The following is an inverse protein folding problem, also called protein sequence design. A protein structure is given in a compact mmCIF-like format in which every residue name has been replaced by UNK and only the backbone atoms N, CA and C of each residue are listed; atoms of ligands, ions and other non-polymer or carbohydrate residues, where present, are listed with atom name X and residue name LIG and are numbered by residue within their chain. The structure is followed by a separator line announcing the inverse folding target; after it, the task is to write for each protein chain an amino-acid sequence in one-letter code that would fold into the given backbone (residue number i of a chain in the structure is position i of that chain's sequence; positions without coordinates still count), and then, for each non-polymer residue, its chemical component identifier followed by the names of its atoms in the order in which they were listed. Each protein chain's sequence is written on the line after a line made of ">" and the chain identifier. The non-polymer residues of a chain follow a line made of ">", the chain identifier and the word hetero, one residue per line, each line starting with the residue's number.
data_IF_144717549946
#
_entry.id   IF_144717549946
#
_cell.length_a   1.000
_cell.length_b   1.000
_cell.length_c   1.000
_cell.angle_alpha   90.00
_cell.angle_beta   90.00
_cell.angle_gamma   90.00
#
_symmetry.space_group_name_H-M   'P 1'
#
loop_
_entity.id
_entity.type
_entity.pdbx_description
1 polymer ?
#
# COMPACT_ATOMS: atom_id res chain seq x y z
N UNK A 1 -6.47 -1.86 -5.48
CA UNK A 1 -6.38 -0.57 -5.62
C UNK A 1 -6.44 0.03 -6.55
N UNK A 2 -5.50 -0.15 -8.01
CA UNK A 2 -5.49 -0.10 -8.77
C UNK A 2 -6.82 -0.12 -9.71
N UNK A 3 -7.39 -1.43 -9.84
CA UNK A 3 -8.89 -1.37 -10.25
C UNK A 3 -9.58 -0.37 -9.77
N UNK A 4 -9.97 -0.17 -8.04
CA UNK A 4 -10.89 0.25 -7.99
C UNK A 4 -10.41 1.94 -8.38
N UNK A 5 -9.62 2.74 -8.64
CA UNK A 5 -9.27 4.41 -8.76
C UNK A 5 -9.74 3.93 -10.49
N UNK A 6 -9.99 3.34 -11.53
CA UNK A 6 -10.45 3.58 -12.67
C UNK A 6 -12.17 4.03 -12.41
N UNK A 7 -13.02 3.48 -11.02
CA UNK A 7 -14.00 4.24 -10.68
C UNK A 7 -14.07 5.58 -10.02
N UNK A 8 -12.75 6.03 -9.85
CA UNK A 8 -12.78 6.87 -9.44
C UNK A 8 -12.32 8.46 -10.10
N UNK A 9 -12.65 9.68 -9.38
CA UNK A 9 -12.01 10.97 -10.14
C UNK A 9 -10.72 10.91 -9.77
N UNK A 10 -9.53 10.16 -9.74
CA UNK A 10 -7.94 9.97 -9.50
C UNK A 10 -7.41 10.36 -10.84
N UNK A 11 -8.08 10.44 -12.44
CA UNK A 11 -7.37 10.37 -13.42
C UNK A 11 -6.21 12.25 -13.82
N UNK A 12 -6.89 13.43 -13.10
CA UNK A 12 -7.07 14.88 -13.01
C UNK A 12 -4.84 15.53 -13.68
N UNK A 13 -4.48 14.95 -12.88
CA UNK A 13 -3.24 15.52 -12.90
C UNK A 13 -2.41 14.81 -13.57
N UNK A 14 -1.50 13.81 -12.18
CA UNK A 14 -0.75 12.90 -13.08
C UNK A 14 -0.87 11.64 -13.65
N UNK A 15 -2.24 11.81 -14.12
CA UNK A 15 -2.59 10.72 -14.96
C UNK A 15 -1.86 11.01 -16.80
N UNK A 16 -1.61 9.48 -17.49
CA UNK A 16 -1.36 10.14 -19.05
C UNK A 16 -2.48 10.79 -19.73
N UNK A 17 -4.28 10.32 -19.75
CA UNK A 17 -4.87 10.73 -20.02
C UNK A 17 -5.18 12.33 -19.25
N UNK A 18 -5.19 13.10 -18.23
CA UNK A 18 -5.17 13.70 -17.74
C UNK A 18 -5.33 15.35 -18.81
N UNK A 19 -4.83 15.47 -19.15
CA UNK A 19 -5.09 16.50 -20.46
C UNK A 19 -6.90 16.62 -21.06
N UNK A 20 -7.24 15.39 -20.79
CA UNK A 20 -8.21 14.72 -21.75
C UNK A 20 -9.47 15.01 -20.25
N UNK A 21 -9.36 15.26 -19.08
CA UNK A 21 -10.20 15.13 -18.10
C UNK A 21 -10.71 16.80 -17.81
N UNK A 22 -11.75 16.81 -17.61
CA UNK A 22 -12.33 18.19 -17.31
C UNK A 22 -12.72 18.31 -16.00
N UNK A 23 -12.46 19.18 -14.96
CA UNK A 23 -13.15 19.42 -13.62
C UNK A 23 -11.73 19.19 -12.41
N UNK A 24 -12.03 19.60 -11.29
CA UNK A 24 -11.41 20.13 -10.11
C UNK A 24 -10.55 19.19 -10.41
N UNK A 25 -8.92 20.16 -10.00
CA UNK A 25 -8.01 19.20 -9.87
C UNK A 25 -7.36 18.23 -8.38
N UNK A 26 -8.84 18.23 -7.45
CA UNK A 26 -8.90 17.37 -6.43
C UNK A 26 -9.78 16.53 -6.47
N UNK A 27 -9.56 15.89 -5.00
CA UNK A 27 -10.67 14.21 -5.16
C UNK A 27 -11.52 14.56 -4.30
N UNK A 28 -13.03 14.18 -3.97
CA UNK A 28 -13.41 14.38 -2.67
C UNK A 28 -12.81 13.45 -1.44
N UNK A 29 -12.79 13.37 0.35
CA UNK A 29 -12.06 13.35 1.09
C UNK A 29 -12.28 11.95 1.04
N UNK A 30 -13.95 11.45 0.67
CA UNK A 30 -14.30 9.80 0.79
C UNK A 30 -13.43 9.10 -0.31
N UNK A 31 -12.75 9.67 -1.07
CA UNK A 31 -12.22 8.61 -1.97
C UNK A 31 -10.63 8.39 -1.24
N UNK A 32 -9.92 9.14 -1.05
CA UNK A 32 -8.94 8.71 0.23
C UNK A 32 -9.25 7.61 1.05
N UNK A 33 -10.08 8.09 1.88
CA UNK A 33 -10.62 7.19 3.03
C UNK A 33 -10.93 6.34 2.57
N UNK A 34 -11.72 5.87 1.29
CA UNK A 34 -11.99 4.45 0.60
C UNK A 34 -10.90 3.60 0.40
N UNK A 35 -9.84 4.14 0.13
CA UNK A 35 -8.75 3.38 -0.40
C UNK A 35 -7.98 3.22 0.40
N UNK A 36 -7.81 4.16 2.02
CA UNK A 36 -7.08 3.69 3.17
C UNK A 36 -7.67 2.66 3.63
N UNK A 37 -9.32 2.17 3.72
CA UNK A 37 -10.13 1.34 4.22
C UNK A 37 -9.66 -0.07 3.77
N UNK A 38 -9.36 -0.17 2.33
CA UNK A 38 -8.63 -1.48 1.50
C UNK A 38 -7.77 -1.87 2.50
N UNK A 39 -6.46 -0.87 2.50
CA UNK A 39 -5.06 -1.41 2.77
C UNK A 39 -5.45 -1.57 4.59
N UNK A 40 -6.34 -1.38 5.40
CA UNK A 40 -6.79 -1.53 6.54
C UNK A 40 -7.26 -2.67 6.43
N UNK A 41 -8.14 -3.16 5.67
CA UNK A 41 -8.63 -5.11 5.53
C UNK A 41 -7.44 -5.91 5.37
N UNK A 42 -6.41 -5.46 4.44
CA UNK A 42 -5.31 -6.14 4.17
C UNK A 42 -4.94 -6.70 5.53
N UNK A 43 -4.53 -5.47 6.02
CA UNK A 43 -3.48 -5.33 7.52
C UNK A 43 -4.38 -6.68 8.54
N UNK A 44 -5.58 -5.87 8.43
CA UNK A 44 -6.35 -6.48 9.77
C UNK A 44 -6.70 -8.14 9.68
N UNK A 45 -7.02 -8.22 8.55
CA UNK A 45 -7.47 -9.49 7.85
C UNK A 45 -6.30 -10.24 7.92
N UNK A 46 -5.04 -10.52 7.71
CA UNK A 46 -3.93 -10.44 7.92
C UNK A 46 -3.35 -11.06 9.03
N UNK A 47 -3.42 -10.53 9.89
CA UNK A 47 -3.64 -10.24 11.12
C UNK A 47 -4.16 -11.61 11.92
N UNK A 48 -5.16 -11.46 11.73
CA UNK A 48 -7.08 -12.25 12.30
C UNK A 48 -6.19 -13.95 11.92
N UNK A 49 -6.19 -13.67 10.24
CA UNK A 49 -5.64 -15.11 9.95
C UNK A 49 -4.29 -15.70 11.18
N UNK A 50 -3.57 -14.96 11.54
CA UNK A 50 -2.24 -15.23 12.14
C UNK A 50 -3.13 -15.65 13.73
N UNK A 51 -4.28 -15.46 14.01
CA UNK A 51 -4.63 -15.50 15.33
C UNK A 51 -4.85 -16.85 15.50
N UNK A 52 -3.94 -18.23 15.29
CA UNK A 52 -4.31 -19.88 15.29
C UNK A 52 -3.57 -20.08 15.87
N UNK A 53 -3.77 -21.35 15.87
CA UNK A 53 -2.99 -22.09 17.23
C UNK A 53 -1.32 -22.36 16.92
N UNK A 54 -1.64 -22.96 16.11
CA UNK A 54 -0.08 -23.36 14.64
C UNK A 54 0.40 -22.15 14.14
N UNK A 55 0.35 -21.11 14.18
CA UNK A 55 0.69 -19.59 14.47
C UNK A 55 1.46 -19.03 15.40
N UNK A 56 0.50 -19.14 16.44
CA UNK A 56 0.55 -18.80 17.72
C UNK A 56 2.02 -19.96 18.71
N UNK A 57 2.16 -21.01 17.86
CA UNK A 57 3.14 -21.82 18.43
C UNK A 57 4.68 -21.95 17.64
N UNK A 58 4.20 -20.69 16.49
CA UNK A 58 5.52 -20.24 15.61
C UNK A 58 5.92 -21.62 14.52
N UNK A 59 4.81 -22.96 14.30
CA UNK A 59 4.74 -23.52 13.64
C UNK A 59 5.29 -23.47 11.91
N UNK A 60 4.70 -22.02 11.50
CA UNK A 60 4.57 -21.40 9.65
C UNK A 60 6.65 -21.47 9.99
N UNK A 61 6.38 -20.25 10.91
CA UNK A 61 8.00 -19.66 11.17
C UNK A 61 9.14 -20.58 11.68
N UNK A 62 8.99 -21.75 11.94
CA UNK A 62 9.98 -22.72 12.20
C UNK A 62 10.25 -23.16 11.05
N UNK A 63 8.80 -23.66 10.15
CA UNK A 63 9.36 -24.56 8.92
C UNK A 63 10.05 -23.68 7.96
N UNK A 64 9.78 -22.06 7.61
CA UNK A 64 10.19 -21.39 6.80
C UNK A 64 11.83 -20.76 7.04
N UNK A 65 11.91 -21.18 8.33
CA UNK A 65 13.50 -20.60 8.52
C UNK A 65 14.27 -21.53 8.67
N UNK A 66 13.80 -22.94 8.81
CA UNK A 66 14.23 -24.54 8.86
C UNK A 66 14.33 -24.67 7.40
N UNK A 67 14.14 -24.22 6.12
CA UNK A 67 14.37 -24.27 4.72
C UNK A 67 15.67 -23.76 4.71
N UNK A 68 16.14 -22.47 5.41
CA UNK A 68 16.82 -21.18 5.19
C UNK A 68 18.38 -21.30 6.35
N UNK A 69 18.39 -22.82 6.50
CA UNK A 69 19.57 -23.00 7.34
C UNK A 69 20.89 -22.01 7.02
N UNK A 70 21.10 -22.16 5.40
CA UNK A 70 22.49 -21.05 5.60
C UNK A 70 22.21 -19.68 5.57
N UNK A 71 20.86 -19.45 6.43
CA UNK A 71 21.16 -18.09 7.09
C UNK A 71 21.99 -17.78 8.07
N UNK A 72 22.42 -19.08 8.69
CA UNK A 72 22.68 -19.24 10.09
C UNK A 72 22.52 -18.13 11.08
N UNK A 73 23.04 -18.38 12.70
CA UNK A 73 23.28 -17.66 13.28
C UNK A 73 21.36 -17.29 13.73
N UNK A 74 21.21 -15.93 14.28
CA UNK A 74 20.44 -15.68 15.66
C UNK A 74 19.06 -16.17 14.69
N UNK A 75 18.81 -16.31 13.82
CA UNK A 75 17.62 -16.61 13.05
C UNK A 75 16.86 -18.00 13.22
N UNK A 76 17.99 -18.69 13.57
CA UNK A 76 18.09 -20.14 14.43
C UNK A 76 17.32 -20.48 16.27
N UNK A 77 17.44 -19.15 16.59
CA UNK A 77 16.92 -19.46 18.22
C UNK A 77 15.61 -19.36 17.86
N UNK A 78 15.14 -20.57 19.17
CA UNK A 78 13.49 -20.81 19.28
C UNK A 78 13.10 -18.78 19.98
N UNK A 79 13.41 -17.84 20.45
CA UNK A 79 12.83 -16.82 20.60
C UNK A 79 13.18 -16.12 19.46
N UNK A 80 13.44 -16.31 18.40
CA UNK A 80 13.76 -15.62 17.41
C UNK A 80 12.74 -15.70 16.49
N UNK A 81 11.94 -17.51 16.41
CA UNK A 81 10.56 -17.99 15.71
C UNK A 81 9.74 -17.38 16.23
N UNK A 82 9.16 -16.81 17.48
CA UNK A 82 8.25 -16.33 18.52
C UNK A 82 8.41 -14.72 18.15
N UNK A 83 9.32 -14.40 17.94
CA UNK A 83 9.57 -12.75 17.69
C UNK A 83 8.96 -12.19 16.81
N UNK A 84 9.67 -13.53 15.70
CA UNK A 84 8.88 -13.08 14.13
C UNK A 84 7.56 -13.75 13.94
N UNK A 85 6.94 -14.47 14.93
CA UNK A 85 5.43 -14.86 14.47
C UNK A 85 4.60 -13.69 15.63
N UNK A 86 4.78 -13.80 16.57
CA UNK A 86 4.14 -12.69 17.39
C UNK A 86 4.59 -11.28 16.93
N UNK A 87 5.52 -10.94 16.40
CA UNK A 87 5.54 -9.42 15.60
C UNK A 87 5.05 -9.65 14.47
N UNK A 88 4.68 -10.73 13.97
CA UNK A 88 4.02 -10.75 12.62
C UNK A 88 2.78 -10.23 12.57
N UNK A 89 2.25 -11.14 13.81
CA UNK A 89 0.77 -10.90 14.20
C UNK A 89 0.18 -9.74 14.52
N UNK A 90 1.03 -8.80 15.62
CA UNK A 90 0.86 -7.70 15.78
C UNK A 90 1.22 -6.80 15.35
N UNK A 91 2.22 -6.69 14.50
CA UNK A 91 2.20 -6.16 12.97
C UNK A 91 0.85 -5.56 12.44
N UNK A 92 -0.12 -6.67 11.90
CA UNK A 92 -0.46 -6.96 11.02
C UNK A 92 -1.57 -6.58 11.24
N UNK A 93 -2.21 -6.82 12.76
CA UNK A 93 -3.06 -6.13 13.67
C UNK A 93 -3.08 -5.00 14.01
N UNK A 94 -2.00 -4.09 14.06
CA UNK A 94 -2.19 -2.76 14.41
C UNK A 94 -1.62 -1.90 14.09
N UNK A 95 -0.99 -2.47 13.21
CA UNK A 95 0.01 -1.29 11.79
C UNK A 95 -1.24 -0.37 10.78
N UNK A 96 -2.35 -1.22 10.42
CA UNK A 96 -3.64 -0.02 10.01
C UNK A 96 -3.92 1.26 11.04
N UNK A 97 -3.86 0.55 12.09
CA UNK A 97 -4.16 2.14 12.94
C UNK A 97 -2.78 3.12 13.44
N UNK A 98 -2.03 2.40 13.37
CA UNK A 98 -0.91 3.36 13.80
C UNK A 98 -0.99 3.91 12.75
N UNK A 99 -1.06 4.06 11.30
CA UNK A 99 -1.16 4.78 10.28
C UNK A 99 -2.19 5.86 9.93
N UNK A 100 -3.44 5.71 10.77
CA UNK A 100 -4.53 6.33 10.60
C UNK A 100 -4.35 7.58 11.55
N UNK A 101 -3.65 7.40 12.41
CA UNK A 101 -3.61 8.59 14.01
C UNK A 101 -2.14 9.38 13.42
N UNK A 102 -2.29 10.63 13.61
CA UNK A 102 -1.18 11.55 13.79
C UNK A 102 -0.01 11.16 14.04
N UNK A 103 -0.46 11.40 15.60
CA UNK A 103 0.38 10.84 16.83
C UNK A 103 1.25 9.38 16.76
N UNK A 104 0.78 8.52 16.44
CA UNK A 104 1.22 7.46 15.68
C UNK A 104 2.22 6.74 14.53
N UNK A 105 1.63 7.55 13.60
CA UNK A 105 2.12 7.67 12.26
C UNK A 105 3.75 7.60 11.73
N UNK A 106 4.36 8.04 12.55
CA UNK A 106 5.51 7.88 12.26
C UNK A 106 6.10 6.48 12.94
N UNK A 107 5.50 5.88 13.91
CA UNK A 107 5.52 4.32 14.46
C UNK A 107 5.75 3.77 13.09
N UNK A 108 3.93 4.20 12.70
CA UNK A 108 3.50 3.26 11.86
C UNK A 108 4.54 2.65 10.39
N UNK A 109 5.11 3.99 10.21
CA UNK A 109 6.37 4.56 9.29
C UNK A 109 7.27 2.97 9.22
N UNK A 110 8.20 3.12 10.31
CA UNK A 110 8.85 2.75 10.58
C UNK A 110 8.81 1.35 10.94
N UNK A 111 8.02 0.88 11.81
CA UNK A 111 7.27 -0.85 11.93
C UNK A 111 7.19 -1.31 10.39
N UNK A 112 6.63 -0.41 9.45
CA UNK A 112 6.25 -0.44 7.95
C UNK A 112 7.22 -1.37 7.57
N UNK A 113 8.39 -0.12 7.47
CA UNK A 113 10.07 -0.52 6.67
C UNK A 113 10.70 -1.89 7.11
N UNK A 114 10.61 -1.87 8.57
CA UNK A 114 11.26 -3.23 9.17
C UNK A 114 10.64 -4.28 8.99
N UNK A 115 9.28 -4.40 9.29
CA UNK A 115 8.68 -5.94 8.93
C UNK A 115 8.77 -6.33 7.13
N UNK A 116 8.04 -4.80 6.03
CA UNK A 116 8.60 -5.57 5.07
C UNK A 116 9.89 -5.58 4.46
N UNK A 117 11.01 -5.08 4.94
CA UNK A 117 12.07 -5.38 4.74
C UNK A 117 12.21 -6.75 5.02
N UNK A 118 12.11 -7.04 6.70
CA UNK A 118 12.48 -8.76 7.26
C UNK A 118 11.67 -9.43 6.46
N UNK A 119 10.58 -9.45 6.17
CA UNK A 119 9.80 -10.01 4.81
C UNK A 119 10.62 -10.76 3.69
N UNK A 120 11.18 -9.39 3.09
CA UNK A 120 11.16 -9.64 2.31
C UNK A 120 13.21 -10.64 2.50
N UNK A 121 13.94 -10.17 3.27
CA UNK A 121 14.94 -10.55 3.39
C UNK A 121 14.78 -12.46 4.19
N UNK A 122 13.90 -12.47 4.87
CA UNK A 122 13.76 -13.94 5.47
C UNK A 122 13.13 -14.52 4.54
N UNK A 123 11.50 -14.22 4.09
CA UNK A 123 10.76 -14.97 3.13
C UNK A 123 10.90 -14.79 2.04
N UNK A 124 11.49 -13.64 1.43
CA UNK A 124 11.69 -13.66 -0.21
C UNK A 124 10.19 -13.36 -0.94
N UNK A 125 9.22 -13.24 -0.47
CA UNK A 125 7.95 -12.98 -0.91
C UNK A 125 7.22 -12.36 -2.27
N UNK A 126 8.31 -11.96 -2.79
CA UNK A 126 8.18 -11.56 -4.46
C UNK A 126 8.10 -10.47 -3.87
N UNK A 127 7.06 -9.81 -4.91
CA UNK A 127 6.83 -8.04 -4.87
C UNK A 127 6.49 -7.45 -3.85
N UNK A 128 5.23 -8.25 -2.99
CA UNK A 128 4.50 -7.86 -2.40
C UNK A 128 5.21 -6.51 -1.21
N UNK A 129 6.05 -6.49 -0.72
CA UNK A 129 6.98 -5.64 0.23
C UNK A 129 7.16 -4.63 -0.24
N UNK A 130 7.13 -4.39 -1.61
CA UNK A 130 7.75 -3.18 -1.97
C UNK A 130 6.10 -2.39 -2.23
N UNK A 131 5.10 -3.15 -2.47
CA UNK A 131 4.21 -2.49 -3.02
C UNK A 131 3.28 -2.02 -1.70
N UNK A 132 3.66 -2.84 -0.80
CA UNK A 132 3.00 -2.51 0.84
C UNK A 132 3.64 -1.31 1.21
N UNK A 133 4.84 -1.00 1.58
CA UNK A 133 5.85 0.20 1.52
C UNK A 133 5.08 1.19 0.91
N UNK A 134 5.12 1.46 -0.43
CA UNK A 134 4.87 1.85 -1.47
C UNK A 134 3.21 2.82 -1.03
N UNK A 135 2.43 1.89 -0.68
CA UNK A 135 0.96 1.72 -0.65
C UNK A 135 0.72 2.35 1.01
N UNK A 136 1.90 2.96 2.09
CA UNK A 136 1.63 3.64 2.93
C UNK A 136 1.57 5.45 2.52
N UNK A 137 2.02 5.44 1.21
CA UNK A 137 1.38 7.00 0.58
C UNK A 137 0.76 7.63 0.91
N UNK A 138 -0.64 6.44 0.93
CA UNK A 138 -2.12 6.58 1.26
C UNK A 138 -2.36 7.34 2.63
N UNK A 139 -1.76 6.98 3.18
CA UNK A 139 -1.58 7.81 4.71
C UNK A 139 -1.06 9.03 5.21
N UNK A 140 -0.07 9.18 4.19
CA UNK A 140 0.44 10.53 4.20
C UNK A 140 -0.32 11.58 3.93
N UNK A 141 -0.08 13.19 4.27
CA UNK A 141 -1.00 14.33 3.81
C UNK A 141 -1.07 14.74 2.78
N UNK A 142 -2.00 14.26 2.12
CA UNK A 142 -2.95 14.35 0.77
C UNK A 142 -2.03 15.31 -0.05
N UNK A 143 -1.63 16.31 -0.12
CA UNK A 143 -0.52 17.85 -0.50
C UNK A 143 0.88 17.16 -0.83
N UNK A 144 1.48 15.90 -0.32
CA UNK A 144 2.42 15.61 -0.24
C UNK A 144 3.07 15.12 -1.53
N UNK A 145 2.32 14.83 -2.80
CA UNK A 145 2.74 14.73 -4.25
C UNK A 145 2.80 16.00 -4.83
N UNK A 146 2.30 17.06 -4.17
CA UNK A 146 2.51 18.03 -4.87
C UNK A 146 3.79 18.83 -4.69
N UNK A 147 4.20 18.83 -2.97
CA UNK A 147 5.44 19.12 -2.30
C UNK A 147 6.39 18.57 -3.18
N UNK A 148 6.27 17.50 -3.61
CA UNK A 148 7.30 16.20 -4.26
C UNK A 148 7.76 16.93 -4.72
N UNK A 149 6.71 17.12 -6.22
CA UNK A 149 7.02 17.34 -7.73
C UNK A 149 7.38 19.33 -7.68
N UNK A 150 6.59 20.08 -6.91
CA UNK A 150 6.70 21.74 -6.90
C UNK A 150 8.46 21.56 -6.12
N UNK A 151 8.83 20.93 -5.63
CA UNK A 151 10.34 20.51 -4.89
C UNK A 151 11.15 20.28 -6.07
N UNK A 152 10.77 19.38 -7.09
CA UNK A 152 11.86 18.51 -8.19
C UNK A 152 11.47 19.90 -8.93
N UNK A 153 10.70 20.56 -9.85
CA UNK A 153 11.01 21.39 -10.79
C UNK A 153 10.64 22.80 -9.98
N UNK A 154 11.48 23.03 -8.96
CA UNK A 154 11.45 24.03 -8.24
C UNK A 154 10.82 25.40 -8.50
N UNK A 155 9.08 24.61 -8.45
CA UNK A 155 7.83 25.70 -8.91
C UNK A 155 7.24 26.28 -7.32
N UNK A 156 6.73 27.20 -6.73
CA UNK A 156 5.96 27.53 -5.46
C UNK A 156 4.99 26.41 -4.93
N UNK A 157 5.14 26.61 -3.50
CA UNK A 157 4.17 25.49 -3.89
C UNK A 157 2.93 25.92 -3.11
N UNK A 158 2.17 26.01 -3.67
CA UNK A 158 0.40 26.27 -3.66
C UNK A 158 -0.13 25.57 -2.74
N UNK A 159 -0.54 25.93 -1.42
CA UNK A 159 -1.52 24.95 -0.97
C UNK A 159 -3.17 25.06 -1.70
N UNK A 160 -3.36 24.14 -1.90
CA UNK A 160 -4.76 23.49 -2.18
C UNK A 160 -5.37 23.33 -0.59
N UNK A 161 -6.15 24.65 -0.55
CA UNK A 161 -7.31 24.57 0.37
C UNK A 161 -8.12 23.72 0.56
N UNK A 162 -9.07 23.91 1.64
CA UNK A 162 -9.91 22.91 1.90
C UNK A 162 -11.05 22.97 0.67
N UNK A 163 -11.08 22.42 -0.54
CA UNK A 163 -11.89 22.13 -1.45
C UNK A 163 -13.19 21.18 -1.46
N UNK A 164 -14.04 22.11 -1.02
CA UNK A 164 -15.39 21.41 -0.68
C UNK A 164 -16.15 20.84 -1.98
N UNK A 165 -15.12 19.67 -2.86
CA UNK A 165 -15.49 18.84 -3.88
C UNK A 165 -16.44 17.92 -3.42
N UNK A 166 -17.69 17.37 -3.65
CA UNK A 166 -18.41 17.11 -3.51
C UNK A 166 -18.36 15.36 -4.41
N UNK A 167 -18.52 14.19 -4.58
CA UNK A 167 -18.55 12.99 -4.81
C UNK A 167 -19.66 13.12 -5.83
N UNK A 168 -20.57 13.76 -5.98
CA UNK A 168 -21.77 14.26 -6.70
C UNK A 168 -21.13 14.71 -7.87
N UNK A 169 -20.38 15.37 -7.39
CA UNK A 169 -19.53 16.58 -9.07
C UNK A 169 -18.90 15.67 -9.91
N UNK A 170 -18.14 14.56 -9.85
CA UNK A 170 -17.77 13.47 -10.36
C UNK A 170 -18.86 13.08 -11.21
N UNK A 171 -18.52 13.31 -12.83
CA UNK A 171 -18.97 13.27 -13.99
C UNK A 171 -18.17 12.03 -14.38
N UNK A 172 -18.57 10.43 -14.44
CA UNK A 172 -17.96 9.22 -14.91
C UNK A 172 -17.61 9.67 -16.80
N UNK A 173 -16.89 9.12 -16.91
CA UNK A 173 -16.43 9.32 -18.57
C UNK A 173 -17.42 8.66 -19.37
N UNK A 174 -18.37 9.36 -20.53
CA UNK A 174 -19.55 8.87 -21.01
C UNK A 174 -19.00 7.69 -21.68
N UNK A 175 -18.13 7.64 -22.66
CA UNK A 175 -17.55 6.49 -23.05
C UNK A 175 -16.33 6.22 -22.61
N UNK A 176 -16.48 4.57 -22.37
CA UNK A 176 -15.05 3.96 -21.88
C UNK A 176 -14.67 3.03 -22.87
N UNK A 177 -14.02 3.81 -23.95
CA UNK A 177 -13.30 3.06 -25.13
C UNK A 177 -11.90 2.87 -24.45
N UNK A 178 -11.79 1.38 -24.56
CA UNK A 178 -10.06 0.73 -24.13
C UNK A 178 -9.64 0.65 -25.61
N UNK A 179 -8.85 1.41 -25.57
CA UNK A 179 -7.96 1.38 -27.17
C UNK A 179 -7.17 -0.19 -26.82
N UNK A 180 -7.32 -0.63 -28.29
CA UNK A 180 -6.03 -2.21 -28.01
C UNK A 180 -4.82 -2.24 -26.92
N UNK A 181 -4.10 -1.05 -27.61
CA UNK A 181 -3.13 -0.60 -26.56
C UNK A 181 -3.61 -0.67 -25.34
N UNK A 182 -3.90 0.11 -24.33
CA UNK A 182 -4.46 -0.06 -23.41
C UNK A 182 -5.08 -1.15 -22.65
N UNK A 183 -5.44 -2.34 -23.24
CA UNK A 183 -5.83 -4.00 -23.11
C UNK A 183 -4.31 -4.38 -22.82
N UNK A 184 -3.52 -4.39 -23.97
CA UNK A 184 -2.21 -5.27 -24.32
C UNK A 184 -1.13 -4.02 -22.68
N UNK A 185 -1.22 -2.96 -22.68
CA UNK A 185 -0.47 -2.56 -21.62
C UNK A 185 -1.46 -3.15 -20.27
N UNK A 186 -2.43 -3.56 -20.26
CA UNK A 186 -2.77 -4.08 -18.83
C UNK A 186 -2.37 -5.23 -18.71
N UNK A 187 -2.77 -5.88 -19.61
CA UNK A 187 -2.35 -7.32 -19.50
C UNK A 187 -0.76 -7.23 -19.39
N UNK A 188 -0.01 -6.41 -20.04
CA UNK A 188 0.98 -6.57 -19.93
C UNK A 188 1.61 -6.67 -18.58
N UNK A 189 0.98 -5.58 -17.47
CA UNK A 189 1.75 -4.90 -16.58
C UNK A 189 1.17 -6.40 -15.25
N UNK A 190 -0.31 -6.90 -15.73
CA UNK A 190 -0.73 -8.25 -14.78
C UNK A 190 0.35 -9.08 -15.13
N UNK A 191 0.47 -9.40 -16.05
CA UNK A 191 1.66 -10.41 -16.87
C UNK A 191 2.85 -10.44 -15.73
N UNK A 192 3.20 -9.25 -15.62
CA UNK A 192 5.04 -8.67 -15.20
C UNK A 192 4.39 -9.12 -13.69
N UNK A 193 3.45 -8.41 -13.33
CA UNK A 193 3.40 -8.53 -11.92
C UNK A 193 2.99 -9.90 -11.60
N UNK A 194 2.21 -10.69 -12.07
CA UNK A 194 2.71 -12.16 -11.99
C UNK A 194 3.76 -12.90 -12.24
N UNK A 195 4.90 -12.78 -13.16
CA UNK A 195 5.89 -13.04 -13.02
C UNK A 195 6.97 -12.92 -12.24
N UNK A 196 6.59 -11.82 -10.80
CA UNK A 196 7.24 -11.65 -9.70
C UNK A 196 7.03 -12.23 -8.70
N UNK A 197 5.44 -13.02 -8.85
CA UNK A 197 5.19 -13.65 -7.76
C UNK A 197 4.76 -14.96 -7.50
#
# INVERSE_FOLDING_TARGET
>A
ISFVMIFTPCNRIYAVDSRKQKGPATVPKIVLIFLRVFLLIVYTYAGIVKMNEDWLRGEPVRHWIGKKQELGGILQYEATVYLVSYGGMFYDTFVGALLMFDTTFWLGIILTLIFHTSNKLIFNIGIFPYVMIASTSLFFKPDWPRKVYNYITRQPHTTVGNTDVKFSDYVPPVKRSLSVFKILMTIGVVIFLIWWV
#
